data_IF_093760104772
#
_entry.id   IF_093760104772
#
_cell.length_a   1.000
_cell.length_b   1.000
_cell.length_c   1.000
_cell.angle_alpha   90.00
_cell.angle_beta   90.00
_cell.angle_gamma   90.00
#
_symmetry.space_group_name_H-M   'P 1'
#
loop_
_entity.id
_entity.type
_entity.pdbx_description
1 polymer ?
#
# COMPACT_ATOMS: atom_id res chain seq x y z
N UNK A 1 39.51 -8.93 0.75
CA UNK A 1 38.95 -9.15 2.34
C UNK A 1 39.07 -7.82 2.32
N UNK A 2 39.38 -6.90 2.25
CA UNK A 2 39.32 -5.40 2.54
C UNK A 2 37.83 -4.31 1.97
N UNK A 3 37.68 -4.94 0.37
CA UNK A 3 36.88 -4.60 -0.58
C UNK A 3 35.54 -4.98 0.24
N UNK A 4 35.39 -6.13 0.83
CA UNK A 4 33.88 -6.51 1.44
C UNK A 4 33.70 -5.93 2.50
N UNK A 5 34.66 -5.55 3.44
CA UNK A 5 34.67 -4.47 4.70
C UNK A 5 34.41 -3.44 4.27
N UNK A 6 34.91 -2.51 2.87
CA UNK A 6 34.91 -1.47 2.92
C UNK A 6 33.35 -1.32 1.93
N UNK A 7 32.78 -2.32 1.39
CA UNK A 7 31.46 -2.33 0.34
C UNK A 7 30.24 -2.30 1.66
N UNK A 8 30.82 -3.22 2.68
CA UNK A 8 29.95 -3.03 3.89
C UNK A 8 29.44 -1.85 5.11
N UNK A 9 30.84 -0.97 4.90
CA UNK A 9 31.01 0.44 5.74
C UNK A 9 29.86 1.19 5.04
N UNK A 10 30.32 1.57 3.40
CA UNK A 10 29.37 2.59 2.60
C UNK A 10 28.04 1.55 2.91
N UNK A 11 27.09 0.73 2.22
CA UNK A 11 26.09 0.41 3.01
C UNK A 11 25.45 0.80 3.90
N UNK A 12 25.97 0.61 5.41
CA UNK A 12 25.94 1.32 6.50
C UNK A 12 25.73 2.14 6.61
N UNK A 13 26.62 2.93 5.42
CA UNK A 13 26.37 4.84 5.81
C UNK A 13 25.43 5.37 5.29
N UNK A 14 25.10 4.85 3.66
CA UNK A 14 24.11 4.59 3.41
C UNK A 14 22.54 4.57 4.09
N UNK A 15 22.47 3.26 4.35
CA UNK A 15 20.91 2.68 5.26
C UNK A 15 21.06 3.90 6.74
N UNK A 16 21.90 4.40 6.96
CA UNK A 16 21.60 5.89 8.53
C UNK A 16 21.18 6.90 7.85
N UNK A 17 21.57 7.14 6.60
CA UNK A 17 21.49 8.56 5.55
C UNK A 17 20.04 8.71 5.08
N UNK A 18 19.67 7.34 4.50
CA UNK A 18 18.08 7.17 4.02
C UNK A 18 16.67 6.59 5.45
N UNK A 19 17.24 6.68 6.89
CA UNK A 19 16.45 7.16 7.81
C UNK A 19 16.20 8.57 8.34
N UNK A 20 16.73 9.67 7.70
CA UNK A 20 16.84 10.66 8.20
C UNK A 20 16.03 11.53 6.84
N UNK A 21 16.01 10.70 5.34
CA UNK A 21 15.33 11.01 4.46
C UNK A 21 13.60 11.42 4.44
N UNK A 22 13.13 12.39 4.50
CA UNK A 22 11.44 12.87 4.48
C UNK A 22 11.01 13.43 3.03
N UNK A 23 10.00 13.21 2.96
CA UNK A 23 9.28 13.59 1.52
C UNK A 23 7.96 15.01 2.35
N UNK A 24 8.23 16.11 1.67
CA UNK A 24 7.01 16.64 1.78
C UNK A 24 5.77 16.89 0.67
N UNK A 25 4.85 16.64 0.97
CA UNK A 25 3.38 16.79 0.24
C UNK A 25 2.82 17.97 0.18
N UNK A 26 3.27 18.49 -0.75
CA UNK A 26 1.94 19.91 -1.15
C UNK A 26 0.49 19.62 -1.82
N UNK A 27 -0.33 20.33 -1.17
CA UNK A 27 -1.53 20.34 -1.52
C UNK A 27 -2.01 20.05 -3.08
N UNK A 28 -1.19 20.60 -3.81
CA UNK A 28 -1.27 20.14 -5.94
C UNK A 28 -0.48 19.11 -5.65
N UNK A 29 -0.13 18.39 -4.99
CA UNK A 29 0.44 17.27 -5.48
C UNK A 29 -0.68 16.08 -5.99
N UNK A 30 -0.25 15.54 -6.77
CA UNK A 30 -1.45 14.20 -7.79
C UNK A 30 -0.84 13.05 -7.34
N UNK A 31 -2.17 11.72 -7.60
CA UNK A 31 -1.90 10.70 -7.68
C UNK A 31 -1.16 10.50 -9.04
N UNK A 32 -0.06 9.34 -8.96
CA UNK A 32 0.47 9.13 -9.90
C UNK A 32 -0.02 8.34 -11.14
N UNK A 33 -1.09 7.79 -10.69
CA UNK A 33 -1.46 6.46 -11.63
C UNK A 33 -3.01 7.22 -12.11
N UNK A 34 -3.62 8.35 -11.22
CA UNK A 34 -5.35 8.83 -11.79
C UNK A 34 -5.31 10.27 -12.20
N UNK A 35 -4.17 11.06 -11.54
CA UNK A 35 -3.68 12.46 -11.79
C UNK A 35 -4.88 13.15 -11.20
N UNK A 36 -5.23 12.80 -10.18
CA UNK A 36 -6.34 13.39 -9.21
C UNK A 36 -5.60 13.90 -8.00
N UNK A 37 -6.04 15.13 -7.29
CA UNK A 37 -5.32 15.17 -6.53
C UNK A 37 -5.35 14.38 -5.23
N UNK A 38 -3.94 14.57 -4.22
CA UNK A 38 -3.26 13.32 -3.35
C UNK A 38 -4.80 13.05 -2.38
N UNK A 39 -4.59 14.69 -1.50
CA UNK A 39 -5.06 14.91 -0.45
C UNK A 39 -7.10 14.01 -0.02
N UNK A 40 -7.29 14.38 -1.11
CA UNK A 40 -9.10 13.73 -0.80
C UNK A 40 -9.10 12.18 -0.34
N UNK A 41 -8.02 11.14 -0.55
CA UNK A 41 -8.14 10.53 0.07
C UNK A 41 -6.70 9.63 1.07
N UNK A 42 -6.77 8.54 1.06
CA UNK A 42 -5.70 7.73 1.78
C UNK A 42 -4.65 7.67 0.73
N UNK A 43 -3.42 7.97 1.10
CA UNK A 43 -2.11 7.65 -0.13
C UNK A 43 -0.98 7.37 0.35
N UNK A 44 -0.36 6.56 -0.12
CA UNK A 44 1.03 6.13 0.21
C UNK A 44 1.76 7.29 -0.69
N UNK A 45 3.29 7.15 -0.11
CA UNK A 45 4.53 8.21 -0.27
C UNK A 45 5.72 6.91 -0.64
N UNK A 46 6.47 6.98 -1.64
CA UNK A 46 7.55 5.80 -1.49
C UNK A 46 9.00 6.86 -1.25
N UNK A 47 9.76 6.74 -1.36
CA UNK A 47 11.22 7.70 -1.14
C UNK A 47 11.82 7.82 -2.22
N UNK A 48 11.45 7.20 -3.49
CA UNK A 48 11.57 7.35 -4.89
C UNK A 48 10.91 8.64 -5.24
N UNK A 49 9.50 9.38 -4.76
CA UNK A 49 9.24 10.27 -4.78
C UNK A 49 7.62 9.98 -5.48
N UNK A 50 7.37 8.90 -6.10
CA UNK A 50 5.83 8.55 -6.74
C UNK A 50 4.76 8.25 -5.13
N UNK A 51 4.00 9.10 -5.69
CA UNK A 51 2.24 8.95 -4.49
C UNK A 51 1.36 8.76 -5.38
N UNK A 52 0.57 7.45 -4.47
CA UNK A 52 -1.19 6.92 -5.38
C UNK A 52 -1.61 6.77 -4.21
N UNK A 53 -3.10 7.00 -4.57
CA UNK A 53 -3.96 6.53 -3.78
C UNK A 53 -3.81 5.02 -3.03
N UNK A 54 -4.67 3.93 -2.40
CA UNK A 54 -4.90 3.80 -1.87
C UNK A 54 -5.43 2.48 -2.75
N UNK A 55 -6.39 3.26 -3.43
CA UNK A 55 -7.03 2.20 -4.20
C UNK A 55 -6.75 1.84 -5.51
N UNK A 56 -5.71 3.48 -6.03
CA UNK A 56 -5.32 3.22 -7.43
C UNK A 56 -3.59 2.32 -7.08
N UNK A 57 -3.02 2.51 -5.79
CA UNK A 57 -2.11 1.41 -5.82
C UNK A 57 -2.35 0.25 -5.76
N UNK A 58 -3.59 -0.12 -5.14
CA UNK A 58 -4.22 -1.84 -5.09
C UNK A 58 -4.15 -2.26 -6.54
N UNK A 59 -5.24 -1.20 -7.42
CA UNK A 59 -5.37 -2.11 -8.54
C UNK A 59 -3.90 -1.95 -9.36
N UNK A 60 -2.78 -1.42 -9.61
CA UNK A 60 -1.85 -1.61 -10.17
C UNK A 60 -0.79 -2.74 -9.80
N UNK A 61 -1.12 -2.70 -8.30
CA UNK A 61 -0.31 -4.06 -7.74
C UNK A 61 -0.86 -5.33 -7.52
N UNK A 62 -1.93 -5.57 -7.72
CA UNK A 62 -3.13 -6.88 -7.54
C UNK A 62 -2.63 -7.98 -8.56
N UNK A 63 -2.82 -7.18 -10.25
CA UNK A 63 -2.77 -8.01 -11.16
C UNK A 63 -0.89 -8.91 -11.13
N UNK A 64 -0.26 -8.30 -10.66
CA UNK A 64 1.71 -8.82 -10.33
C UNK A 64 1.77 -9.21 -9.28
N UNK A 65 0.75 -9.30 -8.17
CA UNK A 65 1.07 -10.16 -6.70
C UNK A 65 1.43 -11.59 -7.11
N UNK A 66 2.02 -12.47 -6.65
CA UNK A 66 1.84 -13.99 -6.25
C UNK A 66 0.72 -14.63 -6.37
N UNK A 67 0.65 -15.94 -6.24
CA UNK A 67 -0.52 -16.52 -5.79
C UNK A 67 -1.10 -16.56 -4.72
N UNK A 68 -0.11 -16.63 -3.56
CA UNK A 68 -0.06 -16.37 -2.29
C UNK A 68 -0.17 -15.42 -1.42
N UNK A 69 0.76 -14.26 -2.12
CA UNK A 69 0.57 -12.87 -1.65
C UNK A 69 -0.80 -12.77 -2.12
N UNK A 70 -1.87 -12.80 -3.12
CA UNK A 70 -2.94 -12.31 -3.53
C UNK A 70 -4.04 -12.88 -2.48
N UNK A 71 -3.94 -14.60 -1.93
CA UNK A 71 -4.75 -15.02 -1.81
C UNK A 71 -5.07 -14.52 -0.33
N UNK A 72 -3.75 -14.13 0.30
CA UNK A 72 -3.44 -13.83 1.68
C UNK A 72 -3.81 -12.11 1.92
N UNK A 73 -3.99 -11.51 0.77
CA UNK A 73 -4.49 -10.01 1.07
C UNK A 73 -6.00 -10.17 0.58
N UNK A 74 -6.67 -10.93 0.32
CA UNK A 74 -8.02 -11.44 0.18
C UNK A 74 -8.40 -11.58 1.77
N UNK A 75 -7.43 -12.60 1.98
CA UNK A 75 -8.20 -12.90 3.77
C UNK A 75 -7.82 -11.88 4.35
N UNK A 76 -6.76 -11.30 4.71
CA UNK A 76 -6.72 -9.71 5.41
C UNK A 76 -7.94 -9.17 5.24
N UNK A 77 -8.15 -8.50 4.51
CA UNK A 77 -9.31 -7.65 3.56
C UNK A 77 -10.64 -8.07 4.61
N UNK A 78 -10.75 -9.76 4.04
CA UNK A 78 -12.35 -10.45 4.66
C UNK A 78 -12.03 -9.84 6.37
N UNK A 79 -11.29 -10.45 7.47
CA UNK A 79 -10.74 -10.35 8.38
C UNK A 79 -11.00 -8.27 8.94
N UNK A 80 -10.48 -8.03 8.02
CA UNK A 80 -10.72 -6.26 8.39
C UNK A 80 -12.46 -5.90 8.11
N UNK A 81 -13.23 -6.66 7.65
CA UNK A 81 -14.80 -6.32 6.93
C UNK A 81 -15.48 -6.93 8.42
N UNK A 82 -14.90 -8.28 8.88
CA UNK A 82 -15.58 -8.85 9.52
C UNK A 82 -15.40 -8.43 10.98
N UNK A 83 -14.12 -7.42 11.13
CA UNK A 83 -13.46 -6.64 12.69
C UNK A 83 -14.34 -5.76 12.62
N UNK A 84 -14.66 -5.09 11.45
CA UNK A 84 -15.83 -3.69 11.63
C UNK A 84 -17.02 -3.90 11.53
N UNK A 85 -17.92 -4.75 11.47
CA UNK A 85 -18.77 -5.29 11.70
C UNK A 85 -19.54 -5.38 13.68
N UNK A 86 -18.40 -6.00 14.32
CA UNK A 86 -18.65 -6.07 15.26
C UNK A 86 -18.98 -5.05 16.03
N UNK A 87 -18.34 -3.69 15.98
CA UNK A 87 -18.23 -2.31 16.39
C UNK A 87 -19.57 -1.75 16.62
N UNK A 88 -20.45 -1.71 15.01
CA UNK A 88 -21.39 -1.22 14.87
C UNK A 88 -22.71 -1.94 15.53
N UNK A 89 -22.81 -3.02 16.14
CA UNK A 89 -23.89 -3.17 16.70
C UNK A 89 -24.54 -2.49 18.11
N UNK A 90 -23.61 -2.03 18.53
CA UNK A 90 -23.82 -1.44 19.76
C UNK A 90 -23.96 -0.65 20.16
N UNK A 91 -24.82 0.71 19.30
CA UNK A 91 -25.20 2.13 19.14
C UNK A 91 -26.42 1.84 19.11
N UNK A 92 -27.22 2.16 20.59
CA UNK A 92 -28.89 1.96 20.69
C UNK A 92 -28.55 4.02 21.68
N UNK A 93 -29.07 4.69 21.42
CA UNK A 93 -28.96 6.15 21.97
C UNK A 93 -29.68 5.99 23.63
N UNK A 94 -29.15 5.62 24.92
CA UNK A 94 -29.77 6.87 25.48
C UNK A 94 -28.95 7.35 26.48
N UNK A 95 -29.78 8.62 27.13
CA UNK A 95 -28.80 9.60 28.04
C UNK A 95 -28.39 9.18 29.12
N UNK A 96 -26.85 10.02 29.58
CA UNK A 96 -26.58 10.68 30.28
C UNK A 96 -25.84 10.85 31.32
N UNK A 97 -24.80 11.89 31.04
CA UNK A 97 -23.76 12.30 31.92
C UNK A 97 -22.33 11.80 32.29
N UNK A 98 -21.27 12.27 32.44
CA UNK A 98 -20.41 12.89 33.20
C UNK A 98 -19.75 11.50 33.76
N UNK A 99 -18.50 10.86 34.20
CA UNK A 99 -17.66 10.57 34.92
C UNK A 99 -15.90 9.99 34.48
N UNK A 100 -15.19 10.68 34.21
CA UNK A 100 -13.61 10.31 33.55
C UNK A 100 -13.60 9.02 34.64
N UNK A 101 -13.22 7.68 33.94
CA UNK A 101 -12.28 6.83 34.58
C UNK A 101 -11.73 5.93 33.06
N UNK A 102 -10.39 5.85 32.47
CA UNK A 102 -9.99 5.26 31.80
C UNK A 102 -10.18 3.76 31.31
N UNK A 103 -11.00 3.63 30.68
CA UNK A 103 -10.81 2.30 30.08
C UNK A 103 -9.75 1.54 29.10
N UNK A 104 -9.30 0.34 29.52
CA UNK A 104 -8.30 -0.07 29.86
C UNK A 104 -8.85 -1.83 29.03
N UNK A 105 -9.89 -1.48 28.58
CA UNK A 105 -10.59 -2.49 28.04
C UNK A 105 -10.63 -2.76 26.28
N UNK A 106 -10.41 -1.57 25.83
CA UNK A 106 -10.79 -1.11 24.32
C UNK A 106 -9.26 -1.49 23.53
N UNK A 107 -7.99 -2.06 23.88
CA UNK A 107 -7.08 -1.80 23.24
C UNK A 107 -6.31 -2.93 22.47
N UNK A 108 -7.26 -4.27 23.41
CA UNK A 108 -6.77 -5.43 22.26
C UNK A 108 -8.02 -5.83 21.06
N UNK A 109 -8.88 -5.23 20.68
CA UNK A 109 -9.47 -5.45 19.08
C UNK A 109 -8.92 -4.28 18.65
N UNK A 110 -8.39 -2.62 19.30
CA UNK A 110 -7.79 -2.15 18.23
C UNK A 110 -6.85 -2.52 17.60
N UNK A 111 -5.42 -3.40 18.45
CA UNK A 111 -4.73 -3.64 18.14
C UNK A 111 -4.24 -4.97 16.95
N UNK A 112 -5.34 -5.33 17.11
CA UNK A 112 -5.27 -6.19 16.36
C UNK A 112 -5.86 -6.18 14.55
N UNK A 113 -6.72 -4.67 14.59
CA UNK A 113 -7.06 -3.95 13.43
C UNK A 113 -6.25 -3.76 12.96
N UNK A 114 -5.19 -2.72 13.81
CA UNK A 114 -4.34 -1.99 13.12
C UNK A 114 -3.11 -2.96 12.82
N UNK A 115 -2.77 -3.97 13.15
CA UNK A 115 -2.01 -5.35 12.74
C UNK A 115 -2.57 -5.75 11.38
N UNK A 116 -3.52 -5.88 11.16
CA UNK A 116 -4.57 -6.41 10.09
C UNK A 116 -3.97 -5.46 9.07
N UNK A 117 -3.75 -4.03 8.94
CA UNK A 117 -3.79 -3.20 8.10
C UNK A 117 -2.27 -2.76 7.56
N UNK A 118 -1.72 -2.86 8.79
CA UNK A 118 -0.17 -2.95 8.36
C UNK A 118 0.03 -4.25 7.68
N UNK A 119 0.21 -5.41 7.95
CA UNK A 119 0.20 -6.46 6.96
C UNK A 119 -0.21 -6.86 5.80
N UNK A 120 -1.35 -5.68 5.62
CA UNK A 120 -1.86 -4.91 4.07
C UNK A 120 -1.25 -4.42 4.12
N UNK A 121 -0.40 -3.31 4.52
CA UNK A 121 0.45 -2.06 3.91
C UNK A 121 1.87 -2.78 3.27
N UNK A 122 1.97 -4.45 4.25
CA UNK A 122 3.44 -4.99 3.89
C UNK A 122 3.37 -5.54 2.23
N UNK A 123 2.12 -5.58 2.02
CA UNK A 123 1.88 -6.55 0.83
C UNK A 123 1.76 -5.38 -0.38
N UNK A 124 0.84 -4.67 -0.37
CA UNK A 124 0.37 -3.71 -1.09
C UNK A 124 1.56 -2.26 -1.39
N UNK A 125 2.18 -2.08 -0.17
CA UNK A 125 2.95 -1.21 0.06
C UNK A 125 4.39 -1.18 -0.22
N UNK A 126 4.93 -3.15 -0.68
CA UNK A 126 6.07 -3.23 -0.99
C UNK A 126 7.74 -2.48 -1.84
N UNK A 127 7.07 -2.01 -2.67
CA UNK A 127 7.58 -1.62 -3.58
C UNK A 127 6.62 -0.46 -4.23
N UNK A 128 7.29 0.10 -4.87
CA UNK A 128 6.86 1.35 -5.87
C UNK A 128 6.29 0.44 -7.13
N UNK A 129 5.07 0.69 -7.85
CA UNK A 129 4.52 0.05 -8.78
C UNK A 129 5.34 1.08 -10.23
N UNK A 130 6.25 2.34 -10.01
CA UNK A 130 7.08 2.91 -11.03
C UNK A 130 8.44 2.79 -11.24
N UNK A 131 8.65 2.13 -10.07
CA UNK A 131 10.53 2.12 -9.73
C UNK A 131 10.58 0.85 -9.63
N UNK A 132 10.09 0.17 -8.94
CA UNK A 132 10.33 -1.40 -7.97
C UNK A 132 10.42 -2.47 -9.39
N UNK A 133 10.73 -3.60 -8.64
CA UNK A 133 10.74 -4.65 -9.47
C UNK A 133 9.40 -5.21 -10.39
N UNK A 134 8.22 -4.93 -9.91
CA UNK A 134 7.19 -5.17 -10.67
C UNK A 134 7.47 -4.19 -12.34
N UNK A 135 7.95 -2.77 -12.15
CA UNK A 135 8.57 -2.05 -13.63
C UNK A 135 9.50 -2.59 -14.38
N UNK A 136 10.03 -3.02 -13.54
CA UNK A 136 11.59 -4.23 -14.29
C UNK A 136 10.52 -5.28 -15.22
N UNK A 137 10.12 -6.02 -14.58
CA UNK A 137 9.33 -6.85 -15.47
C UNK A 137 8.17 -6.75 -16.21
N UNK A 138 7.56 -5.62 -16.49
CA UNK A 138 6.73 -5.05 -17.30
C UNK A 138 7.66 -5.04 -18.46
N UNK A 139 8.66 -4.80 -18.51
CA UNK A 139 9.96 -3.97 -19.98
C UNK A 139 9.20 -5.64 -21.02
N UNK A 140 9.29 -6.61 -20.51
CA UNK A 140 9.78 -7.49 -21.60
C UNK A 140 8.01 -8.24 -21.81
N UNK A 141 7.36 -7.70 -21.39
CA UNK A 141 5.80 -7.61 -21.67
C UNK A 141 5.33 -7.26 -22.76
N UNK A 142 5.06 -7.81 -23.90
CA UNK A 142 3.98 -7.09 -24.89
C UNK A 142 2.76 -6.13 -24.96
N UNK A 143 2.66 -4.82 -25.60
CA UNK A 143 1.79 -4.46 -24.59
C UNK A 143 0.27 -4.81 -25.27
N UNK A 144 0.33 -5.69 -25.91
CA UNK A 144 -1.13 -6.81 -26.32
C UNK A 144 -0.70 -8.04 -26.24
N UNK A 145 -1.87 -8.83 -25.26
CA UNK A 145 -1.53 -10.39 -25.44
C UNK A 145 -1.33 -10.85 -26.92
N UNK A 146 -0.97 -12.09 -26.84
CA UNK A 146 -0.71 -12.71 -28.15
C UNK A 146 -2.02 -12.82 -28.91
N UNK A 147 -3.39 -13.47 -27.98
CA UNK A 147 -4.40 -13.77 -28.27
C UNK A 147 -5.09 -12.91 -28.81
N UNK A 148 -5.12 -11.39 -28.46
CA UNK A 148 -5.84 -10.33 -28.63
C UNK A 148 -5.28 -8.90 -30.01
N UNK A 149 -4.29 -9.77 -30.47
CA UNK A 149 -3.19 -8.84 -31.29
C UNK A 149 -3.88 -8.75 -33.00
N UNK A 150 -4.54 -10.19 -33.04
CA UNK A 150 -5.33 -10.33 -34.45
C UNK A 150 -6.24 -8.89 -34.32
N UNK A 151 -7.00 -9.52 -33.41
CA UNK A 151 -8.51 -8.03 -33.35
C UNK A 151 -8.02 -6.90 -33.01
N UNK A 152 -7.12 -6.45 -32.46
CA UNK A 152 -6.79 -5.00 -31.65
C UNK A 152 -5.52 -5.04 -33.55
N UNK A 153 -5.08 -5.50 -34.08
CA UNK A 153 -4.29 -5.53 -35.18
C UNK A 153 -5.23 -4.71 -36.57
N UNK A 154 -6.60 -5.42 -36.50
CA UNK A 154 -8.09 -5.37 -37.01
C UNK A 154 -8.61 -4.15 -37.47
N UNK A 155 -8.76 -3.55 -35.61
CA UNK A 155 -9.31 -1.99 -35.21
C UNK A 155 -8.54 -1.12 -35.68
N UNK A 156 -7.39 -1.22 -36.37
CA UNK A 156 -6.58 -0.12 -36.40
C UNK A 156 -6.57 -0.37 -37.71
N UNK A 157 -7.25 -1.03 -39.36
CA UNK A 157 -7.03 -1.02 -40.37
C UNK A 157 -8.52 -0.67 -40.98
#
# INVERSE_FOLDING_TARGET
>A
MEEATESARRIRGDIQEMRNKYGVVDSQEKCAACDFPLLNRSFYLFLCGHMFHYDCLLQEVTPHLSAYKHNRLEELQKKLSATTQSSRSRHRPAAKEEGDTVSLGKGSAATTREQIISDIDDIVASECAYCGELMIKSIDKPFIDSHRFEEEKSSWL
#
